data_IF_600795375540
#
_entry.id   IF_600795375540
#
_cell.length_a   1.000
_cell.length_b   1.000
_cell.length_c   1.000
_cell.angle_alpha   90.00
_cell.angle_beta   90.00
_cell.angle_gamma   90.00
#
_symmetry.space_group_name_H-M   'P 1'
#
loop_
_entity.id
_entity.type
_entity.pdbx_description
1 polymer ?
#
# COMPACT_ATOMS: atom_id res chain seq x y z
N UNK A 1 2.14 7.78 3.51
CA UNK A 1 2.94 7.32 4.11
C UNK A 1 4.04 6.49 3.80
N UNK A 2 4.67 6.22 4.16
CA UNK A 2 5.63 5.05 3.69
C UNK A 2 5.93 3.48 5.08
N UNK A 3 7.04 2.97 4.35
CA UNK A 3 6.94 1.84 5.53
C UNK A 3 7.41 1.92 6.80
N UNK A 4 8.43 3.03 6.94
CA UNK A 4 9.50 3.09 7.74
C UNK A 4 8.55 4.13 8.78
N UNK A 5 7.89 5.05 8.10
CA UNK A 5 6.87 5.87 8.86
C UNK A 5 5.53 5.12 9.89
N UNK A 6 5.56 3.98 9.11
CA UNK A 6 4.60 2.94 9.49
C UNK A 6 5.13 2.55 11.00
N UNK A 7 6.06 1.94 10.45
CA UNK A 7 6.79 1.35 11.46
C UNK A 7 6.94 1.70 12.58
N UNK A 8 7.34 3.52 12.60
CA UNK A 8 7.34 4.58 13.47
C UNK A 8 6.49 4.52 14.29
N UNK A 9 5.25 4.88 13.89
CA UNK A 9 4.42 5.19 14.73
C UNK A 9 3.45 4.03 15.30
N UNK A 10 3.49 2.70 14.51
CA UNK A 10 3.73 1.59 15.26
C UNK A 10 4.22 1.32 16.72
N UNK A 11 5.53 1.79 16.26
CA UNK A 11 6.49 1.13 18.59
C UNK A 11 6.07 2.55 18.87
N UNK A 12 5.59 3.47 18.80
CA UNK A 12 5.62 4.68 19.37
C UNK A 12 4.08 4.98 19.98
N UNK A 13 3.13 3.72 19.08
CA UNK A 13 1.63 3.38 20.00
C UNK A 13 2.22 2.23 20.74
N UNK A 14 2.76 1.60 20.53
CA UNK A 14 2.87 0.45 21.70
C UNK A 14 3.95 0.78 22.99
N UNK A 15 4.69 1.71 23.04
CA UNK A 15 5.13 1.99 23.86
C UNK A 15 4.47 3.25 24.52
N UNK A 16 3.67 3.79 24.09
CA UNK A 16 2.52 4.57 24.73
C UNK A 16 1.59 3.48 25.24
N UNK A 17 1.22 2.41 24.71
CA UNK A 17 -0.17 1.68 25.49
C UNK A 17 0.70 1.02 26.52
N UNK A 18 2.16 0.98 26.54
CA UNK A 18 2.63 0.28 27.84
C UNK A 18 2.84 1.17 29.24
N UNK A 19 3.09 2.44 28.68
CA UNK A 19 2.95 3.08 29.94
C UNK A 19 2.17 3.81 30.11
N UNK A 20 0.97 3.65 29.47
CA UNK A 20 -0.83 4.44 29.84
C UNK A 20 -0.81 4.27 31.18
N UNK A 21 -0.87 5.25 32.04
CA UNK A 21 -1.47 4.70 33.17
C UNK A 21 -3.02 4.38 33.54
N UNK A 22 -4.06 4.85 32.81
CA UNK A 22 -5.45 4.45 32.50
C UNK A 22 -5.71 3.15 31.67
N UNK A 23 -6.79 2.55 31.81
CA UNK A 23 -6.96 0.87 31.14
C UNK A 23 -7.28 1.41 29.65
N UNK A 24 -7.96 2.61 29.68
CA UNK A 24 -8.33 2.86 28.46
C UNK A 24 -7.43 3.63 27.57
N UNK A 25 -6.68 4.39 28.01
CA UNK A 25 -6.10 4.75 27.39
C UNK A 25 -4.36 3.79 27.03
N UNK A 26 -4.39 2.78 27.43
CA UNK A 26 -3.61 1.63 26.93
C UNK A 26 -4.32 0.87 25.87
N UNK A 27 -5.77 0.57 26.11
CA UNK A 27 -6.78 0.33 24.75
C UNK A 27 -6.92 1.04 23.37
N UNK A 28 -6.89 2.11 23.86
CA UNK A 28 -6.38 3.25 22.82
C UNK A 28 -5.29 3.11 21.85
N UNK A 29 -4.16 3.20 23.04
CA UNK A 29 -3.10 3.47 22.23
C UNK A 29 -2.64 1.53 21.26
N UNK A 30 -2.88 0.77 22.49
CA UNK A 30 -2.86 -0.65 21.43
C UNK A 30 -3.66 -0.69 20.24
N UNK A 31 -5.33 -0.22 20.05
CA UNK A 31 -5.93 -0.10 19.12
C UNK A 31 -4.90 0.47 17.99
N UNK A 32 -4.48 1.36 18.21
CA UNK A 32 -3.73 2.14 16.64
C UNK A 32 -2.72 1.58 16.59
N UNK A 33 -1.57 0.99 17.50
CA UNK A 33 -1.06 0.01 16.98
C UNK A 33 -1.22 -1.33 16.47
N UNK A 34 -2.14 -1.84 16.34
CA UNK A 34 -2.78 -2.54 15.66
C UNK A 34 -3.35 -1.93 14.35
N UNK A 35 -3.99 -1.48 14.18
CA UNK A 35 -4.42 -0.72 13.05
C UNK A 35 -2.65 -0.10 11.72
N UNK A 36 -1.87 -0.01 12.50
CA UNK A 36 -0.80 0.22 11.78
C UNK A 36 -0.31 -1.13 11.54
N UNK A 37 -0.05 -2.15 12.53
CA UNK A 37 0.49 -3.66 12.23
C UNK A 37 -0.31 -3.78 10.99
N UNK A 38 -1.64 -3.73 10.36
CA UNK A 38 -2.73 -4.24 9.52
C UNK A 38 -1.81 -3.27 8.40
N UNK A 39 -1.66 -2.10 8.11
CA UNK A 39 -1.01 -1.47 7.06
C UNK A 39 0.51 -1.95 6.83
N UNK A 40 1.24 -2.14 7.84
CA UNK A 40 2.49 -2.38 7.56
C UNK A 40 2.11 -3.49 6.93
N UNK A 41 1.71 -5.14 7.15
CA UNK A 41 1.47 -6.46 6.52
C UNK A 41 0.62 -6.25 5.28
N UNK A 42 0.01 -5.30 4.84
CA UNK A 42 -0.66 -4.94 3.72
C UNK A 42 0.07 -4.08 2.83
N UNK A 43 1.28 -3.37 2.87
CA UNK A 43 2.49 -2.21 2.70
C UNK A 43 2.25 -2.16 0.72
N UNK A 44 2.81 -3.71 0.88
CA UNK A 44 3.33 -4.48 -0.30
C UNK A 44 1.91 -4.97 -1.01
N UNK A 45 1.16 -5.44 -0.55
CA UNK A 45 0.06 -5.83 -1.39
C UNK A 45 -0.64 -4.44 -2.25
N UNK A 46 -0.42 -3.52 -1.47
CA UNK A 46 -0.84 -1.85 -2.38
C UNK A 46 -0.15 -1.50 -3.26
N UNK A 47 1.20 -2.25 -3.53
CA UNK A 47 2.52 -1.92 -4.09
C UNK A 47 2.04 -2.87 -5.83
N UNK A 48 1.27 -3.86 -5.60
CA UNK A 48 1.00 -4.74 -6.13
C UNK A 48 -0.60 -4.49 -7.76
N UNK A 49 -1.17 -3.94 -6.45
CA UNK A 49 -2.70 -2.73 -7.38
C UNK A 49 -1.99 -1.93 -7.97
N UNK A 50 -0.88 -1.27 -8.13
CA UNK A 50 -0.86 -0.65 -8.94
C UNK A 50 -0.43 -1.82 -10.94
N UNK A 51 -1.30 -1.47 -11.47
CA UNK A 51 -1.66 -2.04 -13.07
C UNK A 51 -0.55 -1.26 -13.35
N UNK A 52 0.50 -2.43 -13.94
CA UNK A 52 2.04 -2.76 -14.06
C UNK A 52 1.36 -2.09 -15.43
N UNK A 53 1.04 -0.73 -15.74
CA UNK A 53 1.03 0.15 -16.91
C UNK A 53 2.24 0.38 -17.66
N UNK A 54 2.54 -0.88 -18.03
CA UNK A 54 3.84 -1.23 -19.21
C UNK A 54 3.47 -0.19 -20.25
N UNK A 55 4.30 1.17 -19.78
CA UNK A 55 4.57 1.96 -20.97
C UNK A 55 5.37 1.98 -22.09
N UNK A 56 4.86 1.06 -22.88
CA UNK A 56 5.55 0.99 -24.59
C UNK A 56 5.51 2.17 -24.91
N UNK A 57 6.36 3.20 -25.44
CA UNK A 57 6.25 4.43 -26.08
C UNK A 57 7.02 3.35 -27.32
N UNK A 58 6.15 2.79 -28.47
CA UNK A 58 6.58 2.58 -29.58
C UNK A 58 6.30 4.10 -30.10
N UNK A 59 7.93 4.81 -30.43
CA UNK A 59 8.16 5.74 -31.50
C UNK A 59 8.07 4.98 -32.68
N UNK A 60 6.67 5.36 -33.76
CA UNK A 60 6.68 5.00 -34.92
C UNK A 60 7.81 6.05 -35.70
N UNK A 61 8.68 5.86 -36.52
CA UNK A 61 9.47 7.17 -37.39
C UNK A 61 8.89 8.28 -37.95
N UNK A 62 7.25 7.86 -38.00
CA UNK A 62 6.86 9.06 -38.33
C UNK A 62 5.18 9.65 -37.50
N UNK A 63 5.93 10.60 -36.44
CA UNK A 63 5.78 11.91 -36.25
C UNK A 63 4.23 11.76 -35.21
N UNK A 64 3.51 10.81 -34.92
CA UNK A 64 2.37 10.67 -34.47
C UNK A 64 2.01 9.58 -33.14
N UNK A 65 1.34 10.71 -32.43
CA UNK A 65 1.15 9.72 -31.05
C UNK A 65 -0.04 8.91 -31.24
N UNK A 66 -0.18 7.42 -31.21
CA UNK A 66 -1.36 7.01 -31.26
C UNK A 66 -1.53 5.96 -30.00
N UNK A 67 -2.34 6.45 -28.91
CA UNK A 67 -2.53 5.82 -27.76
C UNK A 67 -3.12 4.76 -28.23
N UNK A 68 -2.73 3.20 -28.03
CA UNK A 68 -3.63 2.26 -27.95
C UNK A 68 -3.68 1.64 -26.84
N UNK A 69 -4.93 2.02 -26.21
CA UNK A 69 -5.12 0.89 -25.10
C UNK A 69 -5.52 -0.66 -25.62
N UNK A 70 -4.59 -1.82 -25.30
CA UNK A 70 -4.92 -2.97 -25.22
C UNK A 70 -5.56 -3.34 -24.02
N UNK A 71 -6.64 -3.89 -23.86
CA UNK A 71 -7.37 -4.67 -22.94
C UNK A 71 -6.78 -6.16 -23.13
N UNK A 72 -6.62 -6.58 -22.47
CA UNK A 72 -6.30 -8.01 -22.24
C UNK A 72 -7.53 -9.01 -21.62
N UNK A 73 -8.40 -9.63 -22.57
CA UNK A 73 -9.00 -10.50 -22.59
C UNK A 73 -8.54 -11.30 -22.26
N UNK A 74 -8.88 -12.11 -21.10
CA UNK A 74 -8.50 -13.39 -20.42
C UNK A 74 -9.36 -14.37 -20.69
N UNK A 75 -9.19 -14.80 -22.09
CA UNK A 75 -9.91 -16.38 -22.75
C UNK A 75 -9.40 -17.48 -21.52
N UNK A 76 -10.04 -17.82 -20.89
CA UNK A 76 -9.46 -19.11 -20.25
C UNK A 76 -10.59 -20.18 -20.70
N UNK A 77 -10.59 -20.88 -21.70
CA UNK A 77 -11.65 -21.62 -22.13
C UNK A 77 -11.06 -23.19 -21.48
N UNK A 78 -11.92 -23.55 -20.65
CA UNK A 78 -11.68 -24.99 -20.57
C UNK A 78 -13.07 -26.04 -20.44
#
# INVERSE_FOLDING_TARGET
MNLAELHGRQQVSVGRAATAASPEAQSSHWRLATGYADRIKNFDEQREERPILHHYSVVSAAGSVDVVLANLVSEQEL
#
